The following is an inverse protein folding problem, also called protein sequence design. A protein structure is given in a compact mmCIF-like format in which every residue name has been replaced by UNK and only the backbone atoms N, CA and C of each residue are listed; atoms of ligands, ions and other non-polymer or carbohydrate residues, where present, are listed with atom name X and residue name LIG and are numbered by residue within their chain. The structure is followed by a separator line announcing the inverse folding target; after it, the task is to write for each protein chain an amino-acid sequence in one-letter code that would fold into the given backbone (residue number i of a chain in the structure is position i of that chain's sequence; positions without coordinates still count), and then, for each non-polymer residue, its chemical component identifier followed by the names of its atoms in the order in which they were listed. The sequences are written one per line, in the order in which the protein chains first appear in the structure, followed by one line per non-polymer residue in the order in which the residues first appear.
data_IF_554722967174
#
_entry.id   IF_554722967174
#
_cell.length_a   1.000
_cell.length_b   1.000
_cell.length_c   1.000
_cell.angle_alpha   90.00
_cell.angle_beta   90.00
_cell.angle_gamma   90.00
#
_symmetry.space_group_name_H-M   'P 1'
#
loop_
_entity.id
_entity.type
_entity.pdbx_description
1 polymer ?
#
# COMPACT_ATOMS: atom_id res chain seq x y z
N UNK A 1 -8.18 3.24 6.18
CA UNK A 1 -6.93 2.83 6.70
C UNK A 1 -6.58 1.63 5.45
N UNK A 2 -7.29 1.36 4.99
CA UNK A 2 -7.19 0.45 3.60
C UNK A 2 -7.01 0.77 2.18
N UNK A 3 -6.71 1.91 1.79
CA UNK A 3 -6.82 2.56 0.47
C UNK A 3 -5.75 2.20 -0.02
N UNK A 4 -5.91 1.34 -1.23
CA UNK A 4 -4.76 0.92 -2.17
C UNK A 4 -4.33 1.95 -2.76
N UNK A 5 -3.02 2.91 -2.87
CA UNK A 5 -3.01 3.90 -3.28
C UNK A 5 -1.94 3.51 -4.86
N UNK A 6 -2.48 3.96 -5.73
CA UNK A 6 -2.11 3.71 -7.30
C UNK A 6 -1.13 5.13 -7.69
N UNK A 7 0.12 4.46 -8.21
CA UNK A 7 0.77 5.45 -8.76
C UNK A 7 1.62 5.14 -10.12
N UNK A 8 2.33 5.90 -10.75
CA UNK A 8 2.83 5.96 -11.93
C UNK A 8 4.36 6.44 -12.53
N UNK A 9 5.48 6.25 -11.53
CA UNK A 9 6.56 6.95 -12.30
C UNK A 9 6.40 7.12 -13.70
N UNK A 10 7.35 8.38 -14.39
CA UNK A 10 7.37 8.72 -15.49
C UNK A 10 8.37 7.73 -16.89
N UNK A 11 9.09 7.29 -15.93
CA UNK A 11 10.02 6.26 -16.53
C UNK A 11 9.51 4.84 -17.31
N UNK A 12 8.70 4.38 -16.15
CA UNK A 12 8.45 3.02 -16.14
C UNK A 12 6.98 2.99 -16.50
N UNK A 13 6.58 1.49 -17.34
CA UNK A 13 5.10 1.44 -17.98
C UNK A 13 4.18 1.05 -16.44
N UNK A 14 4.79 0.50 -15.51
CA UNK A 14 4.30 -0.23 -14.29
C UNK A 14 3.36 0.26 -13.32
N UNK A 15 2.59 0.60 -13.14
CA UNK A 15 2.06 1.08 -12.31
C UNK A 15 2.44 0.13 -10.52
N UNK A 16 2.44 1.00 -9.43
CA UNK A 16 2.52 0.76 -8.71
C UNK A 16 1.73 0.63 -6.96
N UNK A 17 1.18 -0.45 -6.31
CA UNK A 17 0.09 -0.43 -5.64
C UNK A 17 0.69 -0.38 -4.19
N UNK A 18 0.71 0.72 -3.08
CA UNK A 18 0.27 0.58 -1.54
C UNK A 18 -0.20 1.12 -0.72
N UNK A 19 0.21 0.25 0.38
CA UNK A 19 -0.75 1.24 1.65
C UNK A 19 -0.32 1.85 2.17
N UNK A 20 -0.63 3.39 2.40
CA UNK A 20 -0.28 4.00 2.78
C UNK A 20 -1.32 4.89 3.40
N UNK A 21 -0.90 5.12 5.00
CA UNK A 21 -1.59 5.84 6.14
C UNK A 21 -2.41 7.59 5.44
N UNK A 22 -3.14 7.48 5.45
CA UNK A 22 -3.98 8.77 5.23
C UNK A 22 -4.65 9.91 6.67
N UNK A 23 -4.49 11.01 7.00
CA UNK A 23 -4.72 11.21 7.77
C UNK A 23 -5.55 12.78 6.96
N UNK A 24 -6.62 12.76 7.71
CA UNK A 24 -7.47 13.77 6.63
C UNK A 24 -7.30 15.36 6.75
N UNK A 25 -7.35 16.24 7.05
CA UNK A 25 -6.69 17.61 7.25
C UNK A 25 -7.74 18.83 6.88
N UNK A 26 -8.70 18.09 5.62
CA UNK A 26 -9.29 19.33 5.30
C UNK A 26 -10.67 18.34 4.11
N UNK A 27 -11.93 19.21 4.02
CA UNK A 27 -12.67 18.20 3.24
C UNK A 27 -11.94 17.71 1.86
N UNK A 28 -11.40 18.29 1.40
CA UNK A 28 -10.27 17.11 0.38
C UNK A 28 -9.60 17.19 0.27
N UNK A 29 -8.36 17.38 1.55
CA UNK A 29 -7.08 16.95 1.37
C UNK A 29 -6.91 16.24 2.35
N UNK A 30 -5.64 14.94 2.12
CA UNK A 30 -5.54 13.63 2.77
C UNK A 30 -3.70 13.66 3.22
N UNK A 31 -3.26 13.49 4.22
CA UNK A 31 -1.20 13.06 4.18
C UNK A 31 -0.87 11.88 3.69
N UNK A 32 -0.31 12.16 2.58
CA UNK A 32 0.40 10.44 2.10
C UNK A 32 1.47 10.19 3.09
N UNK A 33 1.20 9.83 3.62
CA UNK A 33 1.82 9.04 4.86
C UNK A 33 2.79 7.60 3.90
N UNK A 34 4.03 7.79 3.34
CA UNK A 34 4.97 6.89 2.70
C UNK A 34 6.20 7.01 3.37
N UNK A 35 6.64 5.88 3.62
CA UNK A 35 8.17 5.63 3.62
C UNK A 35 9.31 6.25 2.41
N UNK A 36 10.13 6.94 2.21
CA UNK A 36 11.21 7.48 0.91
C UNK A 36 10.95 6.29 0.44
N UNK A 37 11.72 5.18 0.87
CA UNK A 37 11.90 3.56 -0.14
C UNK A 37 10.68 3.10 -0.73
N UNK A 38 9.23 3.51 -0.82
CA UNK A 38 8.29 3.07 -0.72
C UNK A 38 8.04 3.55 -2.61
N UNK A 39 7.28 2.27 -3.68
CA UNK A 39 7.59 2.67 -4.91
C UNK A 39 6.59 4.16 -5.63
N UNK A 40 5.42 4.32 -4.54
CA UNK A 40 4.83 5.40 -4.52
C UNK A 40 5.64 6.76 -4.37
N UNK A 41 6.66 7.33 -3.32
CA UNK A 41 7.42 8.12 -2.80
C UNK A 41 8.29 8.36 -4.05
N UNK A 42 8.83 7.04 -4.35
CA UNK A 42 10.29 6.90 -5.69
C UNK A 42 9.79 7.46 -6.88
N UNK A 43 8.11 7.37 -7.23
CA UNK A 43 7.71 7.50 -8.40
C UNK A 43 7.07 8.83 -8.29
N UNK A 44 7.14 9.60 -7.07
CA UNK A 44 6.87 10.77 -7.26
C UNK A 44 8.18 11.96 -7.45
N UNK A 45 9.08 11.46 -6.47
CA UNK A 45 10.67 11.47 -6.33
C UNK A 45 10.58 12.02 -8.08
N UNK A 46 10.65 10.77 -8.70
CA UNK A 46 11.28 10.72 -9.99
C UNK A 46 9.98 11.62 -10.80
N UNK A 47 9.13 11.67 -10.76
CA UNK A 47 8.11 12.71 -11.26
C UNK A 47 8.49 14.34 -10.90
N UNK A 48 9.04 14.63 -9.75
CA UNK A 48 9.49 15.96 -9.91
C UNK A 48 10.99 16.36 -10.59
N UNK A 49 11.62 15.48 -10.61
CA UNK A 49 12.65 15.51 -11.60
C UNK A 49 12.20 15.90 -12.91
N UNK A 50 11.96 14.98 -13.50
CA UNK A 50 11.57 14.58 -14.89
C UNK A 50 10.09 15.46 -15.36
N UNK A 51 9.23 16.64 -14.64
CA UNK A 51 7.92 17.12 -14.58
C UNK A 51 8.27 18.40 -13.38
N UNK A 52 9.57 18.98 -13.56
CA UNK A 52 9.32 20.13 -12.13
C UNK A 52 7.99 21.25 -12.39
N UNK A 53 7.47 21.18 -11.15
CA UNK A 53 6.18 22.00 -10.52
C UNK A 53 5.23 21.77 -11.12
N UNK A 54 4.79 20.22 -11.84
CA UNK A 54 3.53 19.50 -12.35
C UNK A 54 3.19 18.29 -11.54
N UNK A 55 1.84 18.96 -10.95
CA UNK A 55 1.05 17.98 -9.83
C UNK A 55 0.74 16.74 -10.27
N UNK A 56 1.66 15.43 -9.57
CA UNK A 56 1.61 14.10 -9.85
C UNK A 56 0.45 13.45 -9.61
N UNK A 57 0.08 12.59 -10.74
CA UNK A 57 -0.98 12.37 -10.35
C UNK A 57 -1.15 10.63 -9.46
N UNK A 58 -2.43 11.03 -8.55
CA UNK A 58 -2.49 10.02 -7.57
C UNK A 58 -3.96 9.31 -7.63
N UNK A 59 -4.48 7.91 -7.77
CA UNK A 59 -5.75 7.59 -7.18
C UNK A 59 -5.47 6.52 -5.89
N UNK A 60 -6.53 6.49 -5.35
CA UNK A 60 -6.70 5.44 -3.71
C UNK A 60 -8.13 4.75 -3.58
N UNK A 61 -7.59 3.54 -4.06
CA UNK A 61 -9.09 2.59 -4.20
C UNK A 61 -9.32 1.92 -2.98
N UNK A 62 -10.82 2.14 -2.77
CA UNK A 62 -10.64 1.01 -1.17
C UNK A 62 -11.79 0.67 -1.68
N UNK A 63 -11.90 -1.13 -0.46
CA UNK A 63 -12.55 -1.91 -1.23
C UNK A 63 -12.45 -2.64 -2.23
N UNK A 64 -11.34 -2.77 -2.73
CA UNK A 64 -11.25 -3.21 -3.93
C UNK A 64 -11.15 -4.84 -3.75
N UNK A 65 -10.94 -6.35 -4.22
CA UNK A 65 -11.32 -7.42 -4.54
C UNK A 65 -10.31 -7.96 -3.42
N UNK A 66 -10.78 -9.21 -2.83
CA UNK A 66 -9.57 -9.68 -1.83
C UNK A 66 -7.74 -10.08 -2.32
N UNK A 67 -7.93 -10.68 -3.67
CA UNK A 67 -6.26 -10.96 -4.06
C UNK A 67 -5.73 -9.22 -4.35
N UNK A 68 -6.46 -8.00 -5.12
CA UNK A 68 -5.89 -6.89 -4.60
C UNK A 68 -5.72 -6.59 -3.79
N UNK A 69 -6.40 -6.43 -2.80
CA UNK A 69 -5.70 -6.43 -1.97
C UNK A 69 -4.43 -6.78 -0.82
N UNK A 70 -4.50 -8.51 -1.26
CA UNK A 70 -3.39 -9.40 -0.70
C UNK A 70 -1.82 -9.10 -1.60
N UNK A 71 -2.10 -8.57 -3.01
CA UNK A 71 -1.04 -8.32 -3.73
C UNK A 71 -0.70 -6.94 -3.66
N UNK A 72 -0.80 -5.89 -3.05
CA UNK A 72 -0.53 -4.83 -2.74
C UNK A 72 0.32 -5.19 -1.40
N UNK A 73 0.19 -6.06 -0.63
CA UNK A 73 1.31 -6.08 0.52
C UNK A 73 1.85 -6.95 0.41
N UNK A 74 1.72 -7.93 -0.33
CA UNK A 74 2.90 -8.64 -0.77
C UNK A 74 4.23 -8.37 -0.97
N UNK A 75 5.56 -8.65 -0.60
CA UNK A 75 6.68 -8.01 -1.37
C UNK A 75 6.88 -8.87 -2.46
N UNK A 76 5.93 -8.27 -3.75
CA UNK A 76 7.05 -8.62 -4.98
C UNK A 76 8.07 -7.41 -5.61
N UNK A 77 8.71 -8.34 -6.52
CA UNK A 77 9.88 -7.61 -7.27
C UNK A 77 9.15 -6.74 -8.07
N UNK A 78 9.90 -5.64 -8.22
CA UNK A 78 9.35 -4.34 -9.25
C UNK A 78 9.69 -4.83 -10.24
N UNK A 79 9.81 -6.11 -11.05
CA UNK A 79 9.52 -6.49 -12.24
C UNK A 79 8.34 -7.25 -12.57
N UNK A 80 7.45 -7.17 -11.70
CA UNK A 80 6.13 -7.88 -11.39
C UNK A 80 5.05 -6.51 -11.09
N UNK A 81 4.03 -6.42 -11.72
CA UNK A 81 2.87 -5.41 -11.24
C UNK A 81 1.97 -6.55 -10.38
N UNK A 82 1.79 -5.30 -9.27
CA UNK A 82 0.88 -6.08 -8.06
C UNK A 82 -0.50 -6.68 -8.96
N UNK A 83 -1.10 -6.29 -9.65
CA UNK A 83 -2.07 -6.33 -10.57
C UNK A 83 -2.23 -8.16 -11.46
N UNK A 84 -0.79 -8.21 -12.10
CA UNK A 84 -0.37 -9.17 -11.99
C UNK A 84 -0.33 -10.34 -11.06
N UNK A 85 0.13 -10.11 -10.14
CA UNK A 85 0.67 -11.23 -9.38
C UNK A 85 -0.98 -11.79 -8.41
N UNK A 86 -1.79 -10.31 -7.95
CA UNK A 86 -3.19 -10.74 -8.10
C UNK A 86 -4.25 -11.36 -9.13
N UNK A 87 -3.63 -11.76 -9.74
CA UNK A 87 -4.78 -12.63 -10.99
C UNK A 87 -3.97 -13.69 -11.08
N UNK A 88 -2.57 -14.10 -10.49
CA UNK A 88 -2.17 -15.27 -10.23
C UNK A 88 -2.59 -15.94 -8.78
N UNK A 89 -2.58 -15.00 -7.52
CA UNK A 89 -3.82 -15.29 -6.72
C UNK A 89 -5.15 -15.94 -6.96
N UNK A 90 -6.05 -14.85 -7.75
CA UNK A 90 -7.65 -15.23 -8.27
C UNK A 90 -7.39 -16.22 -9.16
N UNK A 91 -6.63 -16.71 -10.75
CA UNK A 91 -6.42 -17.71 -11.63
C UNK A 91 -7.15 -16.74 -12.61
N UNK A 92 -7.44 -15.71 -12.46
CA UNK A 92 -8.08 -14.69 -14.00
C UNK A 92 -7.57 -13.43 -13.55
N UNK A 93 -6.91 -12.40 -14.68
CA UNK A 93 -7.03 -11.22 -15.03
C UNK A 93 -7.55 -10.29 -14.34
N UNK A 94 -6.96 -9.57 -13.17
CA UNK A 94 -7.35 -8.14 -12.33
C UNK A 94 -8.30 -7.49 -13.62
N UNK A 95 -9.27 -7.22 -13.35
CA UNK A 95 -10.63 -6.53 -13.63
C UNK A 95 -9.83 -4.91 -13.51
N UNK A 96 -9.76 -3.70 -13.86
CA UNK A 96 -8.95 -2.31 -13.75
C UNK A 96 -10.06 -1.75 -14.86
N UNK A 97 -10.27 -0.27 -14.16
CA UNK A 97 -11.17 0.61 -15.12
C UNK A 97 -9.81 2.10 -14.82
N UNK A 98 -10.19 3.07 -16.00
CA UNK A 98 -9.36 4.18 -16.35
C UNK A 98 -10.03 5.35 -15.10
N UNK A 99 -8.99 5.47 -14.40
CA UNK A 99 -9.38 6.68 -13.40
C UNK A 99 -9.88 8.03 -14.39
N UNK A 100 -11.14 8.90 -13.41
CA UNK A 100 -11.83 9.54 -14.80
C UNK A 100 -10.85 10.99 -14.78
N UNK A 101 -10.10 11.45 -13.85
CA UNK A 101 -9.80 12.74 -14.25
C UNK A 101 -7.69 12.46 -14.39
N UNK A 102 -7.42 11.03 -14.66
CA UNK A 102 -5.83 10.55 -14.73
C UNK A 102 -5.38 9.25 -15.69
N UNK A 103 -4.71 8.87 -16.01
CA UNK A 103 -4.24 7.47 -16.61
C UNK A 103 -4.29 6.59 -15.93
N UNK A 104 -4.26 6.36 -14.38
CA UNK A 104 -3.97 5.31 -13.75
C UNK A 104 -5.60 4.37 -13.74
N UNK A 105 -5.09 3.10 -13.51
CA UNK A 105 -6.05 2.42 -13.62
C UNK A 105 -5.85 1.29 -12.38
N UNK A 106 -7.23 1.77 -12.02
CA UNK A 106 -8.05 1.31 -10.76
C UNK A 106 -8.91 0.25 -10.66
N UNK A 107 -8.93 -0.42 -9.58
CA UNK A 107 -9.59 -1.81 -9.64
C UNK A 107 -11.30 -1.43 -9.96
N UNK A 108 -11.94 -2.06 -10.97
CA UNK A 108 -13.14 -1.94 -11.24
C UNK A 108 -14.17 -2.07 -10.18
N UNK A 109 -14.26 -3.42 -9.55
CA UNK A 109 -14.63 -3.84 -8.56
C UNK A 109 -14.30 -3.25 -6.83
N UNK A 110 -13.84 -2.10 -6.77
CA UNK A 110 -13.45 -0.87 -5.92
C UNK A 110 -14.66 -0.15 -5.10
N UNK A 111 -15.22 -0.29 -3.82
CA UNK A 111 -16.11 0.33 -3.56
C UNK A 111 -16.10 1.94 -3.19
N UNK A 112 -15.16 2.38 -2.96
CA UNK A 112 -14.71 4.08 -3.41
C UNK A 112 -13.52 3.88 -3.98
N UNK A 113 -13.47 4.80 -4.81
CA UNK A 113 -12.13 5.64 -5.28
C UNK A 113 -11.92 6.78 -5.30
N UNK A 114 -10.80 7.60 -4.64
CA UNK A 114 -10.22 8.61 -4.46
C UNK A 114 -9.26 9.60 -5.60
N UNK A 115 -10.00 10.02 -6.40
CA UNK A 115 -8.71 10.56 -7.37
C UNK A 115 -8.09 12.38 -7.39
N UNK A 116 -7.06 12.22 -7.72
CA UNK A 116 -6.68 13.63 -7.82
C UNK A 116 -5.04 13.74 -7.71
N UNK A 117 -4.72 14.64 -7.15
CA UNK A 117 -3.01 14.76 -7.26
C UNK A 117 -2.39 15.39 -5.99
N UNK A 118 -1.08 15.15 -6.00
CA UNK A 118 -0.27 15.70 -4.83
C UNK A 118 0.56 16.61 -5.72
N UNK A 119 0.55 17.95 -5.11
CA UNK A 119 1.45 19.39 -5.53
C UNK A 119 2.89 18.98 -4.93
N UNK A 120 4.14 18.80 -5.77
CA UNK A 120 5.11 18.59 -5.36
C UNK A 120 5.61 19.33 -4.14
N UNK A 121 5.34 20.53 -3.83
CA UNK A 121 5.88 21.70 -3.06
C UNK A 121 4.49 21.79 -1.56
N UNK A 122 3.27 20.82 -1.81
CA UNK A 122 3.16 20.65 -0.61
C UNK A 122 2.89 19.72 0.17
N UNK A 123 3.41 20.19 1.42
CA UNK A 123 3.25 19.01 2.65
C UNK A 123 2.71 19.15 4.05
N UNK A 124 2.18 18.17 4.79
CA UNK A 124 1.42 18.77 6.20
C UNK A 124 2.46 17.65 7.06
N UNK A 125 2.12 18.61 8.38
CA UNK A 125 2.39 17.81 9.61
C UNK A 125 1.57 16.73 10.11
N UNK A 126 2.06 15.63 9.50
CA UNK A 126 1.12 14.31 9.85
C UNK A 126 1.70 13.37 11.85
N UNK A 127 0.31 12.89 11.90
CA UNK A 127 0.81 12.87 13.23
C UNK A 127 0.33 13.20 14.91
N UNK A 128 0.71 13.01 15.79
CA UNK A 128 0.97 11.44 16.36
C UNK A 128 -0.05 10.38 16.31
N UNK A 129 0.35 9.42 15.88
CA UNK A 129 -0.77 8.24 15.52
C UNK A 129 0.35 6.83 16.15
N UNK A 130 -0.66 5.93 16.96
CA UNK A 130 -0.22 4.88 16.89
C UNK A 130 0.08 3.83 16.35
N UNK A 131 1.15 2.87 16.25
CA UNK A 131 1.54 2.18 15.38
C UNK A 131 1.77 0.84 15.73
N UNK A 132 2.02 -0.52 14.99
CA UNK A 132 1.94 -1.34 15.24
C UNK A 132 3.35 -1.86 16.09
N UNK A 133 3.49 -0.90 16.58
CA UNK A 133 5.05 -1.14 18.06
C UNK A 133 3.74 -1.03 19.00
N UNK A 134 2.78 -0.67 19.26
CA UNK A 134 1.72 -0.31 20.62
C UNK A 134 2.16 0.86 20.63
N UNK A 135 3.00 1.85 20.31
CA UNK A 135 2.95 3.26 20.78
C UNK A 135 2.88 4.26 19.61
N UNK A 136 3.03 5.74 20.21
CA UNK A 136 2.74 6.86 18.77
C UNK A 136 4.29 7.04 18.71
N UNK A 137 3.56 7.28 16.85
CA UNK A 137 4.76 7.87 16.37
C UNK A 137 4.77 9.11 16.44
N UNK A 138 6.29 10.27 16.40
CA UNK A 138 6.63 11.38 16.26
C UNK A 138 6.00 11.72 15.09
N UNK A 139 5.53 13.24 15.45
CA UNK A 139 5.17 14.40 14.50
C UNK A 139 6.20 14.09 13.08
N UNK A 140 5.67 14.37 11.79
CA UNK A 140 6.70 14.66 10.53
C UNK A 140 5.87 15.05 9.36
N UNK A 141 6.45 15.61 8.41
CA UNK A 141 6.09 16.12 7.42
C UNK A 141 6.03 15.05 6.03
N UNK A 142 4.50 15.11 6.04
CA UNK A 142 4.48 14.35 4.30
C UNK A 142 3.78 15.12 3.01
N UNK A 143 4.13 14.73 2.07
CA UNK A 143 3.51 15.17 0.65
C UNK A 143 1.86 15.23 1.13
N UNK A 144 1.09 16.52 0.81
CA UNK A 144 -0.47 16.02 0.16
C UNK A 144 -1.20 15.67 -0.55
N UNK A 145 -1.94 14.78 -0.28
CA UNK A 145 -2.85 14.32 -1.60
C UNK A 145 -4.27 15.10 -1.52
N UNK A 146 -4.41 16.21 -2.67
CA UNK A 146 -5.93 16.31 -3.03
C UNK A 146 -6.53 15.90 -3.91
N UNK A 147 -7.38 15.46 -3.12
CA UNK A 147 -8.93 14.56 -3.47
C UNK A 147 -9.82 15.72 -5.02
N UNK A 148 -9.66 15.43 -5.97
CA UNK A 148 -10.42 16.31 -6.88
C UNK A 148 -11.72 15.55 -7.67
N UNK A 149 -11.48 14.34 -7.24
CA UNK A 149 -12.77 13.23 -7.59
C UNK A 149 -12.85 12.32 -6.58
N UNK A 150 -14.27 12.17 -6.45
CA UNK A 150 -14.71 10.49 -5.50
C UNK A 150 -16.04 10.13 -6.45
N UNK A 151 -15.08 8.52 -7.16
CA UNK A 151 -16.21 7.80 -7.72
C UNK A 151 -16.87 6.75 -6.53
N UNK A 152 -17.60 5.99 -6.34
CA UNK A 152 -18.27 4.80 -5.97
C UNK A 152 -19.83 4.52 -6.37
N UNK A 153 -19.39 2.87 -5.70
CA UNK A 153 -20.76 2.25 -5.94
C UNK A 153 -22.07 3.03 -5.49
N UNK A 154 -23.15 2.18 -5.77
CA UNK A 154 -24.91 2.90 -5.88
C UNK A 154 -24.75 2.75 -3.81
N UNK A 155 -23.93 1.46 -3.09
CA UNK A 155 -24.42 1.67 -2.20
C UNK A 155 -22.68 0.62 -1.25
N UNK A 156 -21.89 1.74 -1.24
CA UNK A 156 -20.35 1.80 -0.93
C UNK A 156 -20.41 1.24 0.50
N UNK A 157 -19.53 0.26 0.64
CA UNK A 157 -18.78 -0.03 1.98
C UNK A 157 -17.66 0.81 2.29
N UNK A 158 -17.22 0.87 3.33
CA UNK A 158 -16.25 1.94 3.26
C UNK A 158 -15.12 0.96 4.67
N UNK A 159 -14.50 -0.05 3.47
CA UNK A 159 -13.55 -1.13 3.92
C UNK A 159 -12.03 0.02 5.13
N UNK A 160 -12.32 -0.29 6.18
CA UNK A 160 -10.89 0.32 6.83
C UNK A 160 -10.63 -1.08 7.58
N UNK A 161 -9.42 -0.48 8.78
CA UNK A 161 -8.69 -0.96 9.60
C UNK A 161 -8.08 -0.48 10.78
N UNK A 162 -7.40 -0.99 11.87
CA UNK A 162 -6.49 0.00 12.57
C UNK A 162 -5.32 -1.03 12.51
N UNK A 163 -4.00 0.00 13.40
CA UNK A 163 -3.27 -0.42 13.90
C UNK A 163 -2.52 0.12 15.23
N UNK A 164 -2.01 -1.11 16.06
CA UNK A 164 -2.07 -0.67 17.69
C UNK A 164 -0.69 -1.93 18.20
N UNK A 165 -0.70 -1.89 19.33
CA UNK A 165 -0.13 -3.18 20.20
C UNK A 165 -0.67 -4.85 19.69
N UNK A 166 0.22 -5.23 19.14
CA UNK A 166 -0.13 -7.01 18.11
C UNK A 166 -1.08 -7.68 19.43
N UNK A 167 -1.70 -8.58 19.29
CA UNK A 167 -1.95 -8.82 17.57
C UNK A 167 -3.14 -8.21 17.11
N UNK A 168 -2.69 -7.33 16.02
CA UNK A 168 -4.00 -6.47 15.29
C UNK A 168 -3.87 -6.95 13.78
N UNK A 169 -4.98 -6.35 12.85
CA UNK A 169 -5.28 -7.19 11.87
C UNK A 169 -3.63 -6.90 10.69
N UNK A 170 -2.94 -5.89 10.47
CA UNK A 170 -1.56 -6.30 9.69
C UNK A 170 -0.71 -7.28 10.35
N UNK A 171 -0.65 -7.76 11.41
CA UNK A 171 0.03 -8.18 12.28
C UNK A 171 -0.43 -9.53 11.42
N UNK A 172 -1.69 -10.33 12.00
CA UNK A 172 -2.48 -11.68 11.26
C UNK A 172 -2.09 -11.60 9.76
N UNK A 173 -2.42 -10.48 8.98
CA UNK A 173 -1.87 -10.65 7.46
C UNK A 173 -0.28 -11.29 7.52
N UNK A 174 0.79 -10.10 8.02
CA UNK A 174 1.99 -10.47 8.14
C UNK A 174 1.96 -12.55 8.40
N UNK A 175 1.81 -12.44 9.19
CA UNK A 175 1.85 -13.53 9.98
C UNK A 175 1.09 -15.19 8.65
N UNK A 176 0.30 -14.59 7.66
CA UNK A 176 -0.07 -15.67 6.78
C UNK A 176 0.74 -15.26 5.49
N UNK A 177 1.02 -13.87 5.70
CA UNK A 177 2.09 -14.05 4.18
C UNK A 177 3.37 -14.67 4.30
N UNK A 178 3.49 -14.99 5.78
CA UNK A 178 5.23 -15.60 6.26
C UNK A 178 5.38 -16.81 5.65
N UNK A 179 4.15 -17.26 5.45
CA UNK A 179 4.14 -19.10 4.72
C UNK A 179 4.78 -18.82 3.41
N UNK A 180 4.46 -17.70 2.82
CA UNK A 180 5.11 -17.43 1.25
C UNK A 180 6.93 -17.57 1.14
N UNK A 181 6.91 -17.16 2.31
CA UNK A 181 8.76 -17.44 2.44
C UNK A 181 9.26 -18.69 2.95
N UNK A 182 8.94 -19.44 3.87
CA UNK A 182 9.63 -20.31 3.99
C UNK A 182 9.74 -21.72 2.80
N UNK A 183 9.24 -21.45 2.01
CA UNK A 183 10.23 -22.25 0.93
C UNK A 183 11.28 -21.67 0.03
N UNK A 184 11.21 -20.55 0.05
CA UNK A 184 12.37 -19.50 -0.06
C UNK A 184 13.69 -19.52 0.61
N UNK A 185 13.35 -19.83 2.15
CA UNK A 185 14.41 -20.03 2.98
C UNK A 185 14.97 -21.47 2.98
N UNK A 186 13.69 -22.59 2.87
CA UNK A 186 14.29 -23.64 2.95
C UNK A 186 15.20 -24.25 1.77
N UNK A 187 14.72 -23.73 0.30
CA UNK A 187 15.76 -23.69 -0.83
C UNK A 187 16.72 -23.07 -0.32
N UNK A 188 17.58 -22.48 0.27
CA UNK A 188 18.77 -21.58 0.42
C UNK A 188 19.31 -22.48 1.75
N UNK A 189 18.58 -23.09 2.60
CA UNK A 189 18.42 -23.50 4.19
C UNK A 189 18.03 -24.90 4.50
N UNK A 190 18.11 -26.35 3.94
CA UNK A 190 17.40 -27.36 3.99
C UNK A 190 17.05 -27.86 5.09
N UNK A 191 18.55 -27.09 6.21
CA UNK A 191 18.01 -28.01 7.45
C UNK A 191 16.91 -27.10 8.17
N UNK A 192 16.43 -26.14 7.84
CA UNK A 192 15.40 -25.39 7.95
C UNK A 192 14.13 -25.78 8.31
N UNK A 193 13.29 -26.53 9.65
CA UNK A 193 12.40 -27.10 9.13
C UNK A 193 11.05 -26.13 9.38
N UNK A 194 10.90 -25.25 9.90
CA UNK A 194 9.77 -23.99 10.14
C UNK A 194 10.48 -22.72 10.82
N UNK A 195 10.06 -21.46 10.36
CA UNK A 195 10.33 -20.26 10.51
C UNK A 195 9.12 -19.67 10.73
N UNK A 196 9.15 -18.78 12.13
CA UNK A 196 7.76 -18.40 12.24
C UNK A 196 8.14 -16.96 12.90
N UNK A 197 7.50 -16.11 12.27
CA UNK A 197 7.62 -14.36 13.07
C UNK A 197 6.36 -14.17 13.86
N UNK A 198 6.34 -14.39 15.56
CA UNK A 198 5.20 -14.15 16.39
C UNK A 198 4.81 -12.37 15.94
N UNK A 199 3.34 -12.29 15.78
CA UNK A 199 2.71 -11.18 15.68
C UNK A 199 3.31 -10.17 16.90
N UNK A 200 2.88 -10.96 18.10
CA UNK A 200 3.41 -10.09 19.14
C UNK A 200 4.34 -9.38 19.23
N UNK A 201 5.78 -9.98 18.81
CA UNK A 201 6.99 -9.56 17.99
C UNK A 201 7.01 -8.53 17.29
N UNK A 202 5.92 -7.62 17.58
CA UNK A 202 5.87 -6.75 16.44
C UNK A 202 6.02 -6.97 14.85
N UNK A 203 5.70 -8.01 14.38
CA UNK A 203 5.76 -9.35 13.02
C UNK A 203 7.04 -9.85 12.70
N UNK A 204 7.62 -8.49 12.76
CA UNK A 204 9.37 -8.81 12.55
C UNK A 204 10.55 -8.58 13.14
N UNK A 205 10.64 -8.38 14.75
CA UNK A 205 11.39 -7.93 15.78
C UNK A 205 11.80 -9.71 16.77
N UNK A 206 10.96 -10.24 16.54
CA UNK A 206 11.43 -11.89 16.64
C UNK A 206 11.03 -12.74 15.83
N UNK A 207 12.61 -13.70 16.11
CA UNK A 207 11.78 -14.96 14.64
C UNK A 207 12.00 -16.32 15.86
N UNK A 208 11.25 -17.44 15.54
CA UNK A 208 11.23 -18.70 16.11
C UNK A 208 12.18 -19.59 15.10
N UNK A 209 13.10 -20.25 14.73
CA UNK A 209 13.17 -20.81 13.92
C UNK A 209 13.90 -22.38 14.59
N UNK A 210 13.31 -23.55 13.56
CA UNK A 210 13.41 -24.97 13.80
C UNK A 210 14.13 -25.63 12.86
N UNK A 211 15.64 -26.70 12.82
CA UNK A 211 16.32 -26.59 12.28
C UNK A 211 16.05 -28.22 12.92
N UNK A 212 16.93 -29.26 11.99
CA UNK A 212 16.91 -30.23 12.13
C UNK A 212 18.78 -31.10 13.22
#
# INVERSE_FOLDING_TARGET
TWGLTITKGPYKKRQNLGIYRQQLIGKNKLIMRWLSHRGGAMDLQEWKEANPGQPFPVSVALGADPATILAAVTPIPDTLSEYAFAGLLRGNKTEVVKSVSNDLEVPAGAEIVLEGYIDPSETALEGPYGDHTGYYNEQAYFPVFTVTHITMREKPIYHSTYTGRPPDEPAVLGEALNEVFIPILQKQFPEIVDFYLPPEGCSYRLAVVTMK
#
